data_IF_777846546060
#
_entry.id   IF_777846546060
#
_cell.length_a   1.000
_cell.length_b   1.000
_cell.length_c   1.000
_cell.angle_alpha   90.00
_cell.angle_beta   90.00
_cell.angle_gamma   90.00
#
_symmetry.space_group_name_H-M   'P 1'
#
loop_
_entity.id
_entity.type
_entity.pdbx_description
1 polymer ?
#
# COMPACT_ATOMS: atom_id res chain seq x y z
N UNK A 1 -40.93 -0.59 -2.35
CA UNK A 1 -42.44 0.08 -1.38
C UNK A 1 -41.91 1.46 -0.43
N UNK A 2 -40.98 1.13 0.81
CA UNK A 2 -40.36 2.33 1.62
C UNK A 2 -39.78 3.45 0.43
N UNK A 3 -38.89 3.15 0.08
CA UNK A 3 -38.45 4.70 -0.67
C UNK A 3 -39.44 4.86 -1.92
N UNK A 4 -40.34 4.30 -2.95
CA UNK A 4 -40.96 4.95 -3.46
C UNK A 4 -42.30 5.43 -2.97
N UNK A 5 -42.62 5.19 -1.56
CA UNK A 5 -44.00 5.59 -1.30
C UNK A 5 -43.92 6.17 -0.02
N UNK A 6 -43.21 5.43 0.94
CA UNK A 6 -42.76 6.13 2.29
C UNK A 6 -42.05 7.08 2.46
N UNK A 7 -41.11 7.19 1.88
CA UNK A 7 -39.90 8.33 1.57
C UNK A 7 -40.72 9.24 1.62
N UNK A 8 -41.24 9.73 0.62
CA UNK A 8 -42.14 11.29 0.27
C UNK A 8 -42.69 11.35 0.89
N UNK A 9 -43.40 10.63 1.63
CA UNK A 9 -44.87 10.80 2.79
C UNK A 9 -44.20 11.26 4.41
N UNK A 10 -42.16 10.97 4.27
CA UNK A 10 -41.63 11.69 5.38
C UNK A 10 -42.20 13.21 5.62
N UNK A 11 -42.45 13.72 4.69
CA UNK A 11 -42.34 15.28 4.96
C UNK A 11 -43.52 16.06 5.39
N UNK A 12 -45.11 14.92 5.58
CA UNK A 12 -45.70 14.80 6.26
C UNK A 12 -46.45 14.72 7.62
N UNK A 13 -46.56 15.50 7.90
CA UNK A 13 -46.35 15.64 9.96
C UNK A 13 -47.57 14.51 10.38
N UNK A 14 -48.43 13.90 10.14
CA UNK A 14 -49.76 12.91 10.27
C UNK A 14 -49.10 11.84 9.61
N UNK A 15 -48.58 11.49 9.16
CA UNK A 15 -47.69 10.30 8.01
C UNK A 15 -46.57 9.62 8.33
N UNK A 16 -45.44 10.62 9.22
CA UNK A 16 -44.21 10.84 9.23
C UNK A 16 -43.72 9.50 10.71
N UNK A 17 -44.56 9.47 11.34
CA UNK A 17 -45.00 8.66 12.64
C UNK A 17 -44.69 6.64 11.91
N UNK A 18 -45.55 6.30 11.01
CA UNK A 18 -45.80 5.68 10.68
C UNK A 18 -44.84 5.22 9.24
N UNK A 19 -43.99 5.93 8.82
CA UNK A 19 -42.95 6.10 7.65
C UNK A 19 -41.59 5.67 8.36
N UNK A 20 -41.67 6.77 9.35
CA UNK A 20 -40.31 5.80 10.52
C UNK A 20 -40.30 4.57 11.34
N UNK A 21 -41.64 4.32 11.48
CA UNK A 21 -41.89 3.03 12.45
C UNK A 21 -41.66 2.08 11.49
N UNK A 22 -42.58 2.11 10.19
CA UNK A 22 -42.29 0.56 9.21
C UNK A 22 -40.79 0.80 8.72
N UNK A 23 -40.35 1.45 8.75
CA UNK A 23 -38.00 1.52 8.58
C UNK A 23 -37.78 0.94 9.43
N UNK A 24 -37.86 1.48 11.12
CA UNK A 24 -36.93 0.77 12.22
C UNK A 24 -37.86 -0.49 11.89
N UNK A 25 -39.19 -0.97 11.85
CA UNK A 25 -39.34 -2.40 11.70
C UNK A 25 -38.67 -3.28 10.59
N UNK A 26 -38.78 -2.75 9.17
CA UNK A 26 -38.23 -3.12 7.95
C UNK A 26 -36.28 -3.72 8.49
N UNK A 27 -35.78 -2.50 8.71
CA UNK A 27 -34.37 -2.83 9.57
C UNK A 27 -33.92 -4.26 10.33
N UNK A 28 -35.69 -4.04 11.89
CA UNK A 28 -34.86 -4.82 12.37
C UNK A 28 -35.27 -6.43 11.73
N UNK A 29 -36.62 -7.16 11.03
CA UNK A 29 -36.29 -7.81 10.12
C UNK A 29 -35.44 -8.04 9.56
N UNK A 30 -34.93 -7.47 8.65
CA UNK A 30 -33.92 -7.54 7.78
C UNK A 30 -32.08 -7.06 8.31
N UNK A 31 -31.81 -7.65 9.40
CA UNK A 31 -30.19 -7.91 10.23
C UNK A 31 -29.32 -8.02 9.11
N UNK A 32 -29.21 -8.75 8.29
CA UNK A 32 -28.44 -8.77 6.83
C UNK A 32 -28.60 -7.66 6.21
N UNK A 33 -27.98 -6.83 5.31
CA UNK A 33 -28.28 -5.92 5.10
C UNK A 33 -27.91 -6.23 3.64
N UNK A 34 -27.12 -6.87 3.10
CA UNK A 34 -26.28 -7.47 1.77
C UNK A 34 -27.16 -7.58 0.75
N UNK A 35 -28.39 -7.75 1.00
CA UNK A 35 -29.71 -8.19 -0.05
C UNK A 35 -29.75 -6.54 -0.22
N UNK A 36 -30.10 -5.55 0.25
CA UNK A 36 -30.40 -3.97 0.25
C UNK A 36 -29.19 -3.54 -0.58
N UNK A 37 -28.23 -4.20 -0.66
CA UNK A 37 -27.06 -3.09 -1.30
C UNK A 37 -27.27 -2.81 -2.01
N UNK A 38 -27.20 -1.22 -2.96
CA UNK A 38 -27.58 -0.63 -4.20
C UNK A 38 -28.81 -0.79 -4.21
N UNK A 39 -30.27 -0.62 -3.21
CA UNK A 39 -31.16 -0.34 -3.31
C UNK A 39 -31.51 1.24 -3.09
N UNK A 40 -30.72 1.78 -2.16
CA UNK A 40 -30.48 3.33 -1.87
C UNK A 40 -29.57 3.87 -2.53
N UNK A 41 -30.09 4.98 -3.39
CA UNK A 41 -28.70 5.37 -4.72
C UNK A 41 -28.77 6.73 -4.06
N UNK A 42 -27.84 7.67 -3.94
CA UNK A 42 -27.66 9.15 -3.39
C UNK A 42 -28.81 10.30 -3.25
N UNK A 43 -29.76 10.20 -4.56
CA UNK A 43 -30.69 10.84 -4.56
C UNK A 43 -31.81 10.12 -3.64
N UNK A 44 -31.80 9.47 -3.20
CA UNK A 44 -32.88 8.43 -1.69
C UNK A 44 -31.89 9.00 -0.69
N UNK A 45 -30.64 8.58 -0.49
CA UNK A 45 -29.65 8.64 0.60
C UNK A 45 -29.90 10.34 1.31
N UNK A 46 -29.92 11.37 -0.05
CA UNK A 46 -29.53 12.58 1.04
C UNK A 46 -31.24 13.31 1.52
N UNK A 47 -31.99 12.93 0.73
CA UNK A 47 -33.01 13.51 1.57
C UNK A 47 -33.30 12.72 3.19
N UNK A 48 -32.72 11.18 3.23
CA UNK A 48 -32.84 10.59 5.17
C UNK A 48 -32.02 11.21 5.60
N UNK A 49 -30.83 11.74 4.72
CA UNK A 49 -29.63 12.62 5.72
C UNK A 49 -29.85 14.50 6.24
N UNK A 50 -31.06 14.71 5.38
CA UNK A 50 -31.57 15.99 4.99
C UNK A 50 -32.56 15.94 6.43
N UNK A 51 -33.44 14.88 6.44
CA UNK A 51 -34.49 14.35 7.35
C UNK A 51 -33.80 14.65 8.88
N UNK A 52 -32.77 13.67 9.10
CA UNK A 52 -31.96 13.03 10.42
C UNK A 52 -31.27 14.22 11.32
N UNK A 53 -30.68 15.28 9.98
CA UNK A 53 -29.75 16.07 10.93
C UNK A 53 -29.74 17.78 10.66
N UNK A 54 -30.98 18.21 9.45
CA UNK A 54 -31.42 19.36 9.71
C UNK A 54 -32.51 19.61 10.42
N UNK A 55 -32.07 21.19 11.24
CA UNK A 55 -33.40 21.65 12.38
C UNK A 55 -34.50 22.18 11.14
N UNK A 56 -35.30 22.42 11.68
CA UNK A 56 -36.62 23.11 11.75
C UNK A 56 -37.40 22.21 9.72
N UNK A 57 -37.32 21.21 10.28
CA UNK A 57 -37.56 20.25 8.86
C UNK A 57 -39.35 19.78 9.84
N UNK A 58 -39.94 19.35 9.12
CA UNK A 58 -41.32 19.19 9.01
C UNK A 58 -41.51 18.00 10.02
N UNK A 59 -39.98 17.16 10.77
CA UNK A 59 -40.20 15.57 11.66
C UNK A 59 -40.24 16.84 12.59
N UNK A 60 -41.17 15.79 13.65
CA UNK A 60 -40.76 15.92 15.22
C UNK A 60 -39.89 15.98 15.48
N UNK A 61 -39.20 16.48 16.66
CA UNK A 61 -37.69 16.19 17.27
C UNK A 61 -37.62 14.62 17.47
N UNK A 62 -38.60 13.77 18.00
CA UNK A 62 -38.64 12.69 18.88
C UNK A 62 -38.40 11.73 17.30
N UNK A 63 -39.06 11.30 16.34
CA UNK A 63 -39.01 11.02 15.12
C UNK A 63 -37.54 10.86 14.26
N UNK A 64 -36.96 12.44 14.83
CA UNK A 64 -36.05 12.88 14.12
C UNK A 64 -34.53 12.37 14.82
N UNK A 65 -34.82 12.17 16.30
CA UNK A 65 -33.84 11.09 16.77
C UNK A 65 -34.33 9.96 16.73
N UNK A 66 -35.06 8.89 15.98
CA UNK A 66 -35.53 7.73 16.11
C UNK A 66 -34.61 7.82 14.76
N UNK A 67 -35.12 8.63 13.37
CA UNK A 67 -34.38 8.57 12.48
C UNK A 67 -32.76 8.31 12.34
N UNK A 68 -32.35 9.32 13.41
CA UNK A 68 -31.01 9.50 13.33
C UNK A 68 -30.34 7.93 14.30
N UNK A 69 -30.97 6.88 14.72
CA UNK A 69 -30.43 5.89 14.96
C UNK A 69 -30.41 4.74 13.97
N UNK A 70 -31.15 5.03 13.32
CA UNK A 70 -31.61 4.21 11.99
C UNK A 70 -30.66 4.95 11.25
N UNK A 71 -30.07 5.88 10.97
CA UNK A 71 -29.34 6.61 9.88
C UNK A 71 -28.15 5.38 9.68
N UNK A 72 -27.40 5.43 10.55
CA UNK A 72 -25.92 4.65 10.35
C UNK A 72 -25.95 3.22 9.39
N UNK A 73 -27.51 2.52 9.93
CA UNK A 73 -27.78 1.11 8.90
C UNK A 73 -27.89 1.63 7.20
N UNK A 74 -28.61 3.01 7.29
CA UNK A 74 -29.08 3.43 6.16
C UNK A 74 -27.95 3.55 5.39
N UNK A 75 -27.05 4.25 5.68
CA UNK A 75 -25.75 4.50 5.14
C UNK A 75 -24.80 3.32 5.03
N UNK A 76 -25.38 2.37 5.53
CA UNK A 76 -24.42 1.35 5.29
C UNK A 76 -25.05 0.61 3.87
N UNK A 77 -26.04 0.41 3.65
CA UNK A 77 -27.21 -0.03 2.54
C UNK A 77 -26.61 1.05 1.34
N UNK A 78 -26.60 2.48 1.34
CA UNK A 78 -26.12 3.32 0.23
C UNK A 78 -24.56 3.33 -0.21
N UNK A 79 -24.00 2.71 0.77
CA UNK A 79 -22.28 2.58 0.16
C UNK A 79 -22.64 1.47 0.11
N UNK A 80 -23.14 0.18 0.09
CA UNK A 80 -23.41 -0.76 -0.92
C UNK A 80 -22.17 -2.14 -0.42
N UNK A 81 -22.18 -2.96 -1.37
CA UNK A 81 -20.70 -3.95 -1.56
C UNK A 81 -19.86 -3.61 -1.69
N UNK A 82 -19.33 -2.21 -2.52
CA UNK A 82 -18.28 -1.31 -2.87
C UNK A 82 -17.76 -0.60 -3.04
N UNK A 83 -17.86 -0.16 -1.63
CA UNK A 83 -17.94 1.49 -1.33
C UNK A 83 -16.72 1.81 -2.04
N UNK A 84 -15.53 1.59 -2.42
CA UNK A 84 -14.23 1.65 -2.92
C UNK A 84 -14.15 2.08 -4.39
N UNK A 85 -15.69 1.30 -5.05
CA UNK A 85 -15.72 2.40 -6.52
C UNK A 85 -16.76 3.36 -6.65
N UNK A 86 -17.80 3.68 -5.55
CA UNK A 86 -19.07 4.32 -5.70
C UNK A 86 -18.93 5.49 -4.98
N UNK A 87 -18.20 5.60 -3.90
CA UNK A 87 -18.21 6.97 -3.09
C UNK A 87 -17.81 8.41 -3.75
N UNK A 88 -17.52 8.34 -4.76
CA UNK A 88 -16.88 9.49 -5.30
C UNK A 88 -18.31 10.41 -6.12
N UNK A 89 -19.12 9.26 -5.82
CA UNK A 89 -20.61 9.83 -6.98
C UNK A 89 -21.72 10.36 -5.72
N UNK A 90 -21.76 10.05 -4.27
CA UNK A 90 -21.83 10.50 -3.09
C UNK A 90 -20.99 12.21 -2.69
N UNK A 91 -19.37 11.83 -2.48
CA UNK A 91 -18.79 13.75 -2.03
C UNK A 91 -19.19 14.28 -2.82
N UNK A 92 -19.75 14.70 -3.81
CA UNK A 92 -20.26 16.04 -4.48
C UNK A 92 -21.27 16.77 -3.48
N UNK A 93 -22.45 15.85 -3.35
CA UNK A 93 -23.22 15.73 -2.98
C UNK A 93 -23.44 16.28 -1.06
N UNK A 94 -22.44 15.61 -0.53
CA UNK A 94 -22.08 15.61 0.83
C UNK A 94 -21.15 16.98 0.68
N UNK A 95 -20.37 17.27 0.13
CA UNK A 95 -19.66 18.72 -0.13
C UNK A 95 -20.43 19.88 -0.33
N UNK A 96 -21.62 19.54 -1.47
CA UNK A 96 -22.34 20.71 -1.56
C UNK A 96 -23.32 21.62 -0.26
N UNK A 97 -23.83 19.82 0.27
CA UNK A 97 -24.16 20.24 1.89
C UNK A 97 -23.10 21.05 3.23
N UNK A 98 -22.25 20.65 3.22
CA UNK A 98 -21.43 21.16 4.46
C UNK A 98 -20.89 22.53 4.32
N UNK A 99 -22.13 23.62 4.29
CA UNK A 99 -22.23 24.74 4.87
C UNK A 99 -21.68 25.04 6.22
N UNK A 100 -21.39 26.25 5.97
CA UNK A 100 -20.59 27.06 7.31
C UNK A 100 -21.92 26.99 8.41
N UNK A 101 -23.01 27.73 8.11
CA UNK A 101 -24.13 27.67 8.89
C UNK A 101 -25.10 26.10 9.50
N UNK A 102 -24.29 24.97 8.70
CA UNK A 102 -24.43 23.09 9.63
C UNK A 102 -24.41 23.57 10.89
N UNK A 103 -26.05 22.58 11.27
CA UNK A 103 -25.30 22.78 12.72
C UNK A 103 -24.58 21.86 12.64
N UNK A 104 -23.88 21.33 13.94
CA UNK A 104 -22.61 20.84 14.62
C UNK A 104 -22.73 18.99 14.53
N UNK A 105 -24.02 18.63 14.26
CA UNK A 105 -24.17 16.84 14.47
C UNK A 105 -24.31 17.12 12.80
N UNK A 106 -24.61 17.65 11.90
CA UNK A 106 -24.46 17.49 10.49
C UNK A 106 -23.20 17.48 9.85
N UNK A 107 -22.70 18.89 10.70
CA UNK A 107 -21.55 19.15 9.94
C UNK A 107 -20.09 18.09 10.13
N UNK A 108 -20.60 17.38 11.27
CA UNK A 108 -19.60 15.91 11.84
C UNK A 108 -19.90 15.17 10.99
N UNK A 109 -21.17 14.78 10.67
CA UNK A 109 -21.29 13.70 9.85
C UNK A 109 -21.53 13.79 8.49
N UNK A 110 -21.29 15.24 8.00
CA UNK A 110 -21.00 15.70 6.50
C UNK A 110 -19.59 15.05 6.28
N UNK A 111 -18.22 15.59 7.50
CA UNK A 111 -17.29 15.99 7.41
C UNK A 111 -16.25 14.64 7.23
N UNK A 112 -17.13 13.62 8.55
CA UNK A 112 -16.82 12.45 8.50
C UNK A 112 -17.22 11.26 7.37
N UNK A 113 -18.26 11.08 6.88
CA UNK A 113 -18.70 10.79 5.69
C UNK A 113 -17.70 11.11 4.09
N UNK A 114 -16.96 12.62 4.18
CA UNK A 114 -16.33 12.85 3.30
C UNK A 114 -14.99 12.08 3.51
N UNK A 115 -14.65 12.12 4.68
CA UNK A 115 -12.92 11.74 4.65
C UNK A 115 -13.28 10.00 4.92
N UNK A 116 -14.86 9.78 5.08
CA UNK A 116 -14.76 7.91 4.76
C UNK A 116 -15.02 7.89 2.98
N UNK A 117 -14.96 8.68 2.16
CA UNK A 117 -15.23 9.13 0.80
C UNK A 117 -13.55 8.97 0.03
N UNK A 118 -13.04 9.90 0.53
CA UNK A 118 -11.53 10.35 0.27
C UNK A 118 -10.77 8.97 0.76
N UNK A 119 -10.94 8.21 2.24
CA UNK A 119 -10.00 7.16 2.59
C UNK A 119 -10.19 5.46 1.52
N UNK A 120 -11.91 5.65 1.26
CA UNK A 120 -11.93 4.15 1.01
C UNK A 120 -11.98 4.13 -0.98
N UNK A 121 -12.43 5.19 -1.47
CA UNK A 121 -12.74 5.75 -2.99
C UNK A 121 -11.70 6.46 -3.92
N UNK A 122 -10.29 6.10 -4.51
CA UNK A 122 -9.02 6.93 -4.39
C UNK A 122 -10.17 8.38 -5.84
N UNK A 123 -11.34 8.11 -6.72
CA UNK A 123 -11.88 8.81 -7.46
C UNK A 123 -12.40 10.05 -6.50
N UNK A 124 -12.82 9.94 -5.20
CA UNK A 124 -13.38 11.10 -4.40
C UNK A 124 -12.52 12.34 -4.44
N UNK A 125 -10.80 12.30 -4.68
CA UNK A 125 -10.34 12.81 -4.38
C UNK A 125 -10.36 13.84 -5.63
N UNK A 126 -10.25 13.32 -6.98
CA UNK A 126 -10.20 13.94 -8.25
C UNK A 126 -11.96 14.34 -8.25
N UNK A 127 -12.76 14.10 -8.11
CA UNK A 127 -13.89 14.48 -7.66
C UNK A 127 -14.12 16.20 -7.11
N UNK A 128 -12.98 15.95 -5.48
CA UNK A 128 -13.13 16.85 -5.24
C UNK A 128 -12.21 18.02 -5.79
N UNK A 129 -11.07 17.91 -6.06
CA UNK A 129 -10.09 18.59 -7.50
C UNK A 129 -11.13 19.54 -8.22
N UNK A 130 -12.01 18.47 -8.97
CA UNK A 130 -12.77 19.30 -9.89
C UNK A 130 -14.08 20.17 -9.86
N UNK A 131 -14.64 19.98 -8.38
CA UNK A 131 -15.80 20.96 -7.52
C UNK A 131 -14.60 22.44 -6.40
N UNK A 132 -13.30 21.89 -6.56
CA UNK A 132 -12.69 23.03 -5.51
C UNK A 132 -12.92 24.29 -5.20
N UNK A 133 -12.97 25.19 -6.56
CA UNK A 133 -12.75 26.07 -6.89
C UNK A 133 -14.73 26.63 -6.71
N UNK A 134 -15.67 25.84 -7.10
CA UNK A 134 -17.18 26.21 -6.88
C UNK A 134 -17.47 25.85 -5.59
N UNK A 135 -16.40 25.28 -4.75
CA UNK A 135 -17.13 24.91 -3.17
C UNK A 135 -15.68 25.20 -2.34
N UNK A 136 -15.16 26.34 -2.20
CA UNK A 136 -14.15 26.92 -1.65
C UNK A 136 -14.16 26.86 0.27
N UNK A 137 -15.69 27.52 0.67
CA UNK A 137 -15.82 27.78 1.73
C UNK A 137 -16.62 25.80 2.43
N UNK A 138 -16.73 25.47 1.56
CA UNK A 138 -17.04 23.77 2.05
C UNK A 138 -15.84 23.04 1.78
N UNK A 139 -14.84 23.44 1.17
CA UNK A 139 -13.60 22.83 1.16
C UNK A 139 -12.42 22.68 2.22
N UNK A 140 -12.68 24.40 2.63
CA UNK A 140 -11.46 24.92 3.75
C UNK A 140 -11.83 23.97 5.34
N UNK A 141 -13.41 23.48 5.39
CA UNK A 141 -13.82 22.95 6.53
C UNK A 141 -13.36 21.69 6.47
N UNK A 142 -13.55 21.13 5.10
CA UNK A 142 -13.23 19.46 5.15
C UNK A 142 -11.17 19.48 4.98
N UNK A 143 -10.49 20.48 4.85
CA UNK A 143 -9.22 20.46 4.96
C UNK A 143 -9.00 21.00 6.11
N UNK A 144 -9.46 21.44 7.59
CA UNK A 144 -9.46 21.51 8.98
C UNK A 144 -9.92 20.16 9.65
N UNK A 145 -10.76 19.89 8.52
CA UNK A 145 -10.84 18.50 9.33
C UNK A 145 -10.02 17.00 9.23
N UNK A 146 -9.50 17.13 8.02
CA UNK A 146 -8.52 16.18 7.64
C UNK A 146 -6.96 16.96 8.17
N UNK A 147 -6.68 18.03 8.71
CA UNK A 147 -5.35 18.52 9.68
C UNK A 147 -6.00 18.15 11.24
N UNK A 148 -6.54 18.11 11.46
CA UNK A 148 -7.54 17.63 12.80
C UNK A 148 -7.15 15.96 13.20
N UNK A 149 -7.55 15.30 11.56
CA UNK A 149 -7.28 14.02 11.53
C UNK A 149 -6.23 12.88 11.22
N UNK A 150 -5.74 14.25 11.15
CA UNK A 150 -4.13 13.53 10.10
C UNK A 150 -3.53 12.41 11.01
N UNK A 151 -3.56 12.30 12.47
CA UNK A 151 -2.54 11.22 12.79
C UNK A 151 -3.14 9.94 12.52
N UNK A 152 -4.41 9.99 12.37
CA UNK A 152 -5.09 8.49 12.58
C UNK A 152 -5.58 8.30 10.52
N UNK A 153 -4.64 9.24 9.79
CA UNK A 153 -5.43 8.83 8.43
C UNK A 153 -4.06 8.14 8.15
N UNK A 154 -4.31 7.17 7.12
CA UNK A 154 -3.49 6.10 6.33
C UNK A 154 -2.28 6.59 5.60
N UNK A 155 -1.67 5.73 5.01
CA UNK A 155 -0.57 6.23 4.41
C UNK A 155 -0.54 6.72 2.79
N UNK A 156 -1.59 5.97 2.76
CA UNK A 156 -2.25 5.81 0.86
C UNK A 156 -3.19 7.00 1.19
N UNK A 157 -3.85 7.69 2.07
CA UNK A 157 -4.84 8.71 1.93
C UNK A 157 -3.55 10.23 2.32
N UNK A 158 -2.62 9.93 2.91
CA UNK A 158 -1.27 10.53 3.41
C UNK A 158 -1.02 11.39 1.73
N UNK A 159 -0.60 10.50 1.01
CA UNK A 159 -0.41 10.82 -0.15
C UNK A 159 -1.12 10.98 -1.19
N UNK A 160 -2.50 10.67 -1.55
CA UNK A 160 -3.29 11.09 -2.02
C UNK A 160 -3.31 12.61 -1.50
N UNK A 161 -3.79 12.80 -0.35
CA UNK A 161 -3.92 14.16 -0.15
C UNK A 161 -2.46 15.23 -0.13
N UNK A 162 -1.55 14.63 -0.04
CA UNK A 162 -0.59 15.34 -0.56
C UNK A 162 -0.38 16.06 -1.94
N UNK A 163 -0.59 15.27 -3.06
CA UNK A 163 -0.94 15.83 -4.77
C UNK A 163 -2.02 16.71 -4.31
N UNK A 164 -3.20 16.33 -3.69
CA UNK A 164 -4.78 17.07 -4.27
C UNK A 164 -4.40 18.87 -3.29
N UNK A 165 -3.23 18.76 -1.87
CA UNK A 165 -2.88 19.77 -1.56
C UNK A 165 -2.29 20.78 -2.15
N UNK A 166 -1.08 20.02 -2.85
CA UNK A 166 0.02 21.06 -3.95
C UNK A 166 -0.94 21.45 -5.26
N UNK A 167 -1.74 20.54 -5.65
CA UNK A 167 -2.58 21.04 -6.56
C UNK A 167 -3.61 22.69 -6.45
N UNK A 168 -4.04 22.43 -4.88
CA UNK A 168 -4.94 23.20 -4.18
C UNK A 168 -3.91 24.55 -3.98
N UNK A 169 -2.58 24.16 -3.87
CA UNK A 169 -1.82 25.25 -3.49
C UNK A 169 -1.46 26.45 -4.77
N UNK A 170 -1.62 25.83 -5.67
CA UNK A 170 -1.39 26.02 -7.41
C UNK A 170 -2.85 27.11 -7.39
N UNK A 171 -3.71 26.43 -7.63
CA UNK A 171 -5.24 26.65 -7.40
C UNK A 171 -5.61 28.40 -6.65
N UNK A 172 -5.19 28.17 -5.84
CA UNK A 172 -5.31 29.41 -4.72
C UNK A 172 -4.29 30.43 -5.04
N UNK A 173 -3.25 30.52 -5.49
CA UNK A 173 -2.38 31.21 -5.64
C UNK A 173 -2.69 31.88 -7.02
N UNK A 174 -3.12 31.24 -8.14
CA UNK A 174 -3.93 31.49 -9.35
C UNK A 174 -5.53 32.76 -8.75
N UNK A 175 -6.37 31.79 -7.80
CA UNK A 175 -7.58 32.90 -7.26
C UNK A 175 -7.07 34.03 -6.71
N UNK A 176 -6.08 34.33 -5.88
CA UNK A 176 -5.55 35.14 -4.95
C UNK A 176 -4.96 36.17 -6.30
N UNK A 177 -4.84 36.01 -7.36
CA UNK A 177 -4.26 36.76 -7.80
C UNK A 177 -5.39 37.43 -8.95
N UNK A 178 -6.68 37.22 -9.03
CA UNK A 178 -7.67 37.46 -9.94
C UNK A 178 -8.40 38.45 -9.05
N UNK A 179 -8.19 38.77 -7.74
CA UNK A 179 -9.34 39.91 -7.26
C UNK A 179 -9.96 39.47 -6.00
N UNK A 180 -10.96 40.61 -5.51
CA UNK A 180 -11.21 40.35 -4.22
C UNK A 180 -12.63 39.99 -3.51
N UNK A 181 -12.99 38.97 -4.29
CA UNK A 181 -14.92 38.44 -4.28
C UNK A 181 -14.66 37.09 -4.18
N UNK A 182 -13.11 36.80 -3.64
CA UNK A 182 -13.23 35.30 -3.04
C UNK A 182 -11.94 35.25 -1.86
N UNK A 183 -11.57 36.36 -1.00
CA UNK A 183 -10.24 36.61 -0.75
C UNK A 183 -10.10 36.01 0.56
N UNK A 184 -11.42 35.93 1.52
CA UNK A 184 -11.87 35.24 3.02
C UNK A 184 -11.62 33.88 2.76
N UNK A 185 -12.45 33.31 1.54
CA UNK A 185 -12.47 31.70 1.47
C UNK A 185 -11.25 31.08 0.88
N UNK A 186 -10.43 31.61 0.42
CA UNK A 186 -9.29 31.46 -0.62
C UNK A 186 -8.23 31.52 0.63
N UNK A 187 -8.33 32.55 1.15
CA UNK A 187 -6.89 32.26 2.79
C UNK A 187 -7.18 31.28 3.32
N UNK A 188 -8.32 30.99 4.26
CA UNK A 188 -8.91 30.26 5.07
C UNK A 188 -8.34 28.90 3.96
N UNK A 189 -8.73 28.13 3.00
CA UNK A 189 -8.22 27.26 2.34
C UNK A 189 -6.86 27.39 2.33
N UNK A 190 -6.04 28.46 1.76
CA UNK A 190 -4.66 28.35 1.51
C UNK A 190 -4.04 28.38 2.65
N UNK A 191 -4.56 29.19 3.88
CA UNK A 191 -3.74 28.58 5.41
C UNK A 191 -3.86 27.17 5.82
N UNK A 192 -4.98 26.04 5.49
CA UNK A 192 -5.18 24.63 5.63
C UNK A 192 -4.18 24.00 4.86
N UNK A 193 -4.38 24.45 3.67
CA UNK A 193 -3.40 24.04 2.76
C UNK A 193 -1.68 23.69 2.93
N UNK A 194 -1.16 24.85 3.55
CA UNK A 194 0.12 24.99 4.35
C UNK A 194 0.56 24.46 5.43
N UNK A 195 -0.36 24.33 6.39
CA UNK A 195 -0.53 23.95 7.48
C UNK A 195 -0.31 22.55 7.57
N UNK A 196 -1.02 21.56 6.41
CA UNK A 196 -0.68 20.12 5.83
C UNK A 196 -0.12 19.84 5.27
N UNK A 197 0.58 20.62 4.32
CA UNK A 197 2.10 20.63 3.92
C UNK A 197 3.47 20.84 5.19
N UNK A 198 2.63 21.63 5.87
CA UNK A 198 3.64 21.35 6.99
C UNK A 198 4.13 20.78 8.61
N UNK A 199 2.77 19.91 8.06
CA UNK A 199 2.74 18.23 8.75
C UNK A 199 3.29 17.07 7.88
N UNK A 200 3.10 17.52 6.54
CA UNK A 200 3.76 16.35 5.75
C UNK A 200 4.90 16.24 5.79
N UNK A 201 5.81 17.71 5.45
CA UNK A 201 6.76 17.51 5.97
C UNK A 201 7.69 17.53 7.33
N UNK A 202 6.88 17.32 8.22
CA UNK A 202 7.50 17.24 9.26
C UNK A 202 7.31 15.90 10.05
N UNK A 203 8.00 14.73 8.80
CA UNK A 203 8.95 13.39 9.42
C UNK A 203 10.15 13.44 9.08
N UNK A 204 11.16 13.68 9.73
CA UNK A 204 12.18 13.80 10.76
C UNK A 204 13.04 14.82 10.50
N UNK A 205 13.89 15.64 11.36
CA UNK A 205 14.97 16.13 11.85
C UNK A 205 15.41 15.36 11.23
N UNK A 206 16.73 14.91 10.43
CA UNK A 206 17.91 13.81 9.91
C UNK A 206 18.69 13.29 10.95
N UNK A 207 18.21 13.08 11.97
CA UNK A 207 18.83 12.79 13.20
C UNK A 207 20.19 11.50 13.20
N UNK A 208 19.48 10.74 12.19
CA UNK A 208 20.76 9.27 11.41
C UNK A 208 21.81 10.50 10.58
N UNK A 209 21.34 11.29 10.06
CA UNK A 209 22.18 12.27 9.44
C UNK A 209 23.29 13.21 10.12
N UNK A 210 22.59 13.60 10.85
CA UNK A 210 23.73 14.46 12.16
C UNK A 210 24.11 13.75 12.92
N UNK A 211 23.46 12.51 13.48
CA UNK A 211 24.44 11.83 14.34
C UNK A 211 25.38 10.95 13.47
N UNK A 212 25.80 11.11 12.58
CA UNK A 212 26.69 10.49 11.34
C UNK A 212 27.62 11.02 11.20
N UNK A 213 27.22 12.62 10.85
CA UNK A 213 27.92 13.44 10.97
C UNK A 213 28.90 14.08 12.32
N UNK A 214 28.08 13.77 13.28
CA UNK A 214 28.96 13.99 14.42
C UNK A 214 30.03 12.80 15.22
N UNK A 215 29.73 11.86 14.58
CA UNK A 215 30.14 10.18 14.62
C UNK A 215 31.54 10.04 13.54
N UNK A 216 31.50 10.97 12.27
CA UNK A 216 32.31 11.28 11.78
C UNK A 216 33.65 12.34 12.42
N UNK A 217 33.16 13.18 12.66
CA UNK A 217 33.80 14.12 14.04
C UNK A 217 34.49 13.76 14.55
N UNK A 218 33.78 13.09 15.97
CA UNK A 218 34.72 12.54 16.55
C UNK A 218 35.36 11.54 16.35
N UNK A 219 35.37 10.62 15.23
CA UNK A 219 36.38 9.81 14.90
C UNK A 219 37.55 9.99 14.00
N UNK A 220 37.18 11.60 13.23
CA UNK A 220 38.38 12.61 12.76
C UNK A 220 38.99 12.71 13.86
N UNK A 221 38.63 13.06 14.96
CA UNK A 221 39.39 13.82 16.26
C UNK A 221 40.23 13.03 17.07
N UNK A 222 39.18 11.81 17.04
CA UNK A 222 40.21 10.55 17.86
C UNK A 222 41.46 10.18 17.14
N UNK A 223 41.84 10.29 15.73
CA UNK A 223 42.62 10.04 14.07
C UNK A 223 43.55 11.21 14.43
N UNK A 224 42.96 12.49 14.68
CA UNK A 224 44.02 13.65 14.91
C UNK A 224 44.65 13.67 16.45
N UNK A 225 44.52 13.25 17.31
CA UNK A 225 44.73 13.05 18.37
C UNK A 225 45.64 12.08 18.86
N UNK A 226 45.16 10.59 18.53
CA UNK A 226 46.33 9.51 17.91
C UNK A 226 47.63 10.15 17.64
N UNK A 227 47.70 10.39 16.36
CA UNK A 227 48.58 10.96 15.26
C UNK A 227 49.46 11.68 16.09
N UNK A 228 48.89 12.68 16.73
CA UNK A 228 49.54 13.96 17.53
C UNK A 228 50.69 13.20 18.84
N UNK A 229 50.18 12.80 19.33
CA UNK A 229 50.33 11.83 20.84
C UNK A 229 51.22 10.61 20.63
N UNK A 230 50.93 10.18 19.07
CA UNK A 230 51.73 8.71 18.79
C UNK A 230 51.48 7.76 19.42
N UNK A 231 50.60 7.43 20.20
CA UNK A 231 49.97 6.46 20.82
C UNK A 231 48.82 6.51 21.15
N UNK A 232 48.04 5.57 21.33
CA UNK A 232 46.35 5.70 21.86
C UNK A 232 46.64 5.74 23.38
N UNK A 233 47.34 5.25 23.89
CA UNK A 233 47.31 5.47 25.71
C UNK A 233 47.77 6.70 25.95
N UNK A 234 48.71 7.11 25.08
CA UNK A 234 49.59 8.62 25.58
C UNK A 234 48.21 10.08 25.14
N UNK A 235 47.28 9.53 24.62
CA UNK A 235 46.23 10.34 23.36
C UNK A 235 45.26 11.47 25.12
N UNK A 236 44.80 12.25 25.01
CA UNK A 236 44.15 13.21 25.87
C UNK A 236 42.59 12.21 25.68
N UNK A 237 41.91 11.98 24.47
CA UNK A 237 40.62 11.61 24.03
C UNK A 237 40.95 9.61 24.69
N UNK A 238 42.01 9.36 25.06
CA UNK A 238 41.93 7.54 25.99
C UNK A 238 41.93 7.88 27.03
N UNK A 239 42.15 8.97 27.44
CA UNK A 239 42.53 10.46 29.01
C UNK A 239 41.06 10.26 29.76
N UNK A 240 40.11 10.86 28.92
CA UNK A 240 38.61 11.16 29.07
C UNK A 240 38.21 9.84 28.75
N UNK A 241 38.23 8.85 27.89
CA UNK A 241 37.50 7.92 27.95
C UNK A 241 37.56 6.68 29.28
N UNK A 242 38.88 7.22 29.67
CA UNK A 242 38.99 6.37 30.97
C UNK A 242 38.82 6.82 32.38
N UNK A 243 38.54 8.29 32.31
CA UNK A 243 38.19 9.07 33.50
C UNK A 243 36.29 8.72 33.47
N UNK A 244 35.80 8.88 32.44
CA UNK A 244 34.24 8.40 31.90
C UNK A 244 33.76 7.52 32.18
N UNK A 245 34.66 6.28 32.48
CA UNK A 245 34.30 5.23 32.60
C UNK A 245 34.11 4.30 31.59
N UNK A 246 34.08 4.60 30.35
CA UNK A 246 33.32 4.01 28.96
C UNK A 246 34.27 3.24 28.38
N UNK A 247 35.64 3.56 28.50
CA UNK A 247 36.67 2.43 28.13
C UNK A 247 36.57 1.65 28.77
N UNK A 248 36.31 0.77 29.68
CA UNK A 248 36.15 -0.25 30.52
C UNK A 248 34.92 -1.14 30.08
N UNK A 249 33.76 -0.74 30.29
CA UNK A 249 32.49 -0.71 29.98
C UNK A 249 32.20 -1.12 28.05
N UNK A 250 33.32 -0.37 27.23
CA UNK A 250 33.90 -0.69 25.96
C UNK A 250 34.16 -1.68 25.17
N UNK A 251 35.22 -2.16 26.39
CA UNK A 251 36.39 -3.40 26.27
C UNK A 251 35.57 -4.52 27.05
N UNK A 252 34.70 -4.67 27.70
CA UNK A 252 33.89 -5.44 28.16
C UNK A 252 32.93 -5.59 27.49
N UNK A 253 32.29 -4.62 26.57
CA UNK A 253 31.12 -4.74 25.29
C UNK A 253 31.90 -5.39 24.18
N UNK A 254 32.92 -4.92 23.69
CA UNK A 254 33.33 -5.88 22.74
C UNK A 254 33.90 -6.91 23.18
N UNK A 255 34.13 -7.61 24.31
CA UNK A 255 34.75 -9.05 24.70
C UNK A 255 33.15 -9.59 24.73
N UNK A 256 32.11 -9.30 24.59
CA UNK A 256 30.74 -10.19 24.77
C UNK A 256 30.41 -10.42 22.97
N UNK A 257 30.60 -8.97 22.51
CA UNK A 257 30.07 -9.24 21.06
C UNK A 257 31.49 -9.87 20.16
N UNK A 258 32.85 -10.02 20.32
CA UNK A 258 33.25 -11.02 20.14
C UNK A 258 33.40 -12.35 20.43
N UNK A 259 32.96 -12.45 21.46
CA UNK A 259 32.23 -14.26 22.05
C UNK A 259 31.38 -14.72 21.04
N UNK A 260 29.89 -13.99 21.09
CA UNK A 260 29.01 -14.10 20.93
C UNK A 260 28.77 -14.41 18.90
N UNK A 261 29.70 -13.42 18.35
CA UNK A 261 29.93 -13.44 16.68
C UNK A 261 31.14 -14.81 16.94
N UNK A 262 31.87 -15.30 17.76
CA UNK A 262 32.89 -16.58 17.74
C UNK A 262 32.29 -18.19 17.81
N UNK A 263 30.85 -17.64 19.19
CA UNK A 263 29.82 -18.54 18.75
C UNK A 263 28.93 -18.97 17.54
N UNK A 264 28.37 -17.68 17.28
CA UNK A 264 27.76 -17.78 15.79
C UNK A 264 28.78 -18.47 15.03
N UNK A 265 29.81 -17.99 14.09
CA UNK A 265 30.69 -18.75 13.29
C UNK A 265 31.05 -20.04 13.88
N UNK A 266 31.13 -20.56 15.17
CA UNK A 266 31.09 -22.09 15.48
C UNK A 266 29.67 -22.61 14.87
N UNK A 267 28.70 -22.08 15.22
CA UNK A 267 27.68 -22.60 15.04
C UNK A 267 27.45 -22.62 13.28
N UNK A 268 27.51 -21.81 12.66
CA UNK A 268 27.68 -21.43 11.47
C UNK A 268 28.55 -22.80 10.62
N UNK A 269 29.74 -22.95 11.02
CA UNK A 269 30.55 -23.69 10.68
C UNK A 269 29.87 -25.45 10.83
N UNK A 270 29.45 -25.67 11.89
CA UNK A 270 28.42 -26.82 12.40
C UNK A 270 27.01 -27.23 11.41
N UNK A 271 26.40 -26.28 11.45
CA UNK A 271 25.48 -26.10 10.67
C UNK A 271 25.17 -26.30 9.28
N UNK A 272 26.27 -25.33 8.54
CA UNK A 272 26.06 -25.14 7.30
C UNK A 272 26.42 -27.04 6.33
N UNK A 273 27.40 -27.66 6.82
CA UNK A 273 27.84 -29.04 5.83
C UNK A 273 26.17 -29.68 6.21
N UNK A 274 25.19 -29.85 7.49
CA UNK A 274 24.25 -30.61 7.77
C UNK A 274 22.98 -30.24 7.05
N UNK A 275 22.59 -28.81 6.81
CA UNK A 275 21.66 -28.33 6.28
C UNK A 275 22.08 -28.25 4.92
N UNK A 276 23.10 -28.45 4.33
CA UNK A 276 23.55 -28.75 2.95
C UNK A 276 23.24 -30.06 2.34
N UNK A 277 23.42 -30.90 2.99
CA UNK A 277 23.57 -32.68 3.01
C UNK A 277 22.22 -32.65 3.18
N UNK A 278 21.19 -32.34 4.04
CA UNK A 278 19.61 -33.00 4.19
C UNK A 278 18.83 -31.90 3.00
N UNK A 279 19.28 -30.60 3.13
CA UNK A 279 18.57 -29.64 1.86
C UNK A 279 18.26 -30.51 0.67
N UNK A 280 19.56 -31.39 0.28
CA UNK A 280 19.64 -32.02 -1.31
C UNK A 280 18.94 -33.08 -0.98
N UNK A 281 18.94 -34.13 -0.11
CA UNK A 281 18.47 -34.81 0.17
C UNK A 281 16.82 -34.94 0.17
N UNK A 282 16.49 -34.09 0.68
CA UNK A 282 14.85 -33.90 0.77
C UNK A 282 14.12 -33.14 -0.55
N UNK A 283 15.14 -32.18 -1.14
CA UNK A 283 14.49 -31.17 -2.40
C UNK A 283 14.77 -32.19 -3.61
N UNK A 284 15.57 -33.05 -3.97
CA UNK A 284 15.94 -33.82 -4.94
C UNK A 284 14.48 -34.99 -5.15
N UNK A 285 14.11 -35.92 -3.93
CA UNK A 285 12.89 -36.34 -4.76
C UNK A 285 11.71 -35.91 -5.32
N UNK A 286 11.44 -34.38 -4.35
CA UNK A 286 9.87 -33.77 -4.92
C UNK A 286 10.22 -32.99 -6.38
N UNK A 287 11.24 -32.75 -7.02
CA UNK A 287 11.43 -31.89 -7.68
C UNK A 287 11.39 -32.99 -9.03
N UNK A 288 12.17 -34.27 -9.00
CA UNK A 288 11.68 -35.36 -9.76
C UNK A 288 10.84 -34.95 -10.08
N UNK A 289 9.83 -36.02 -8.96
CA UNK A 289 8.56 -36.22 -8.70
C UNK A 289 7.18 -35.21 -9.39
N UNK A 290 7.26 -33.93 -9.00
CA UNK A 290 6.73 -33.11 -9.37
C UNK A 290 7.16 -32.98 -10.96
N UNK A 291 8.48 -33.35 -11.86
CA UNK A 291 8.62 -32.56 -13.11
C UNK A 291 8.26 -34.20 -13.62
N UNK A 292 8.20 -35.61 -13.15
CA UNK A 292 7.34 -36.75 -13.50
C UNK A 292 5.58 -36.71 -13.96
N UNK A 293 5.41 -36.33 -13.03
CA UNK A 293 3.79 -36.02 -12.19
C UNK A 293 3.15 -34.74 -13.33
N UNK A 294 4.01 -33.63 -13.50
CA UNK A 294 3.97 -32.39 -14.58
C UNK A 294 3.30 -32.97 -16.09
N UNK A 295 4.90 -33.97 -16.54
CA UNK A 295 4.62 -34.51 -18.21
C UNK A 295 3.13 -35.62 -17.80
N UNK A 296 3.26 -36.36 -17.06
CA UNK A 296 1.88 -37.32 -17.22
C UNK A 296 0.48 -36.52 -17.10
N UNK A 297 0.37 -35.46 -16.20
CA UNK A 297 -0.69 -34.51 -16.32
C UNK A 297 -1.26 -33.88 -17.55
N UNK A 298 0.04 -33.64 -18.26
CA UNK A 298 0.18 -32.77 -19.37
C UNK A 298 -0.94 -33.61 -20.81
N UNK A 299 -0.16 -34.99 -20.70
CA UNK A 299 -0.46 -35.97 -21.99
C UNK A 299 -1.72 -36.29 -21.10
N UNK A 300 -2.06 -36.65 -20.31
CA UNK A 300 -3.49 -37.24 -19.75
C UNK A 300 -4.70 -36.45 -20.43
N UNK A 301 -3.99 -34.92 -19.45
CA UNK A 301 -5.52 -33.77 -20.56
C UNK A 301 -5.50 -33.64 -22.00
N UNK A 302 -4.60 -33.62 -22.32
CA UNK A 302 -4.31 -33.82 -23.90
C UNK A 302 -5.08 -34.97 -24.62
N UNK A 303 -4.78 -36.14 -23.79
CA UNK A 303 -5.40 -37.31 -24.42
C UNK A 303 -7.01 -37.39 -24.37
N UNK A 304 -7.44 -36.71 -23.29
CA UNK A 304 -8.77 -36.60 -22.35
C UNK A 304 -9.66 -36.00 -23.56
N UNK A 305 -8.67 -34.63 -24.06
CA UNK A 305 -10.03 -33.72 -24.58
C UNK A 305 -9.98 -34.24 -26.46
N UNK A 306 -8.80 -34.62 -26.44
CA UNK A 306 -8.96 -35.21 -28.09
C UNK A 306 -10.20 -36.49 -27.89
N UNK A 307 -10.67 -37.83 -26.60
CA UNK A 307 -11.11 -38.73 -26.69
C UNK A 307 -12.67 -37.64 -26.62
N UNK A 308 -12.84 -36.83 -25.86
CA UNK A 308 -14.11 -36.20 -25.62
C UNK A 308 -14.45 -35.28 -26.66
N UNK A 309 -13.28 -34.48 -27.29
CA UNK A 309 -14.21 -33.98 -28.98
C UNK A 309 -14.48 -35.07 -30.16
N UNK A 310 -13.70 -36.37 -29.94
CA UNK A 310 -13.92 -37.16 -30.58
C UNK A 310 -15.32 -37.41 -30.69
N UNK A 311 -15.12 -38.00 -29.48
CA UNK A 311 -16.75 -38.46 -28.98
C UNK A 311 -18.88 -37.66 -28.93
N UNK A 312 -17.53 -36.23 -28.79
CA UNK A 312 -18.95 -35.46 -28.83
C UNK A 312 -19.01 -34.76 -30.79
N UNK A 313 -18.51 -35.16 -31.66
CA UNK A 313 -18.36 -35.73 -32.69
C UNK A 313 -19.01 -36.27 -33.31
N UNK A 314 -19.02 -37.29 -32.64
CA UNK A 314 -19.29 -38.82 -33.32
C UNK A 314 -21.07 -39.06 -32.32
N UNK A 315 -21.66 -38.33 -31.27
CA UNK A 315 -22.47 -39.08 -30.52
C UNK A 315 -23.60 -37.99 -31.02
N UNK A 316 -23.30 -36.81 -30.95
CA UNK A 316 -24.26 -35.67 -31.39
C UNK A 316 -24.20 -34.89 -32.39
N UNK A 317 -24.64 -35.88 -34.00
CA UNK A 317 -24.38 -35.06 -35.06
C UNK A 317 -25.86 -33.69 -35.11
N UNK A 318 -26.48 -33.23 -34.79
CA UNK A 318 -27.62 -32.41 -34.00
C UNK A 318 -26.94 -31.50 -33.88
N UNK A 319 -25.85 -32.24 -32.34
CA UNK A 319 -25.20 -30.49 -31.73
C UNK A 319 -24.45 -29.77 -32.79
N UNK A 320 -23.57 -30.59 -33.66
CA UNK A 320 -23.12 -30.06 -34.51
C UNK A 320 -23.77 -29.25 -35.71
N UNK A 321 -24.34 -29.64 -36.08
CA UNK A 321 -25.56 -28.51 -37.00
C UNK A 321 -26.34 -27.78 -36.14
N UNK A 322 -26.82 -27.75 -35.30
CA UNK A 322 -27.26 -26.87 -34.38
C UNK A 322 -26.14 -25.88 -33.90
N UNK A 323 -24.70 -26.03 -33.58
CA UNK A 323 -23.66 -25.42 -33.30
C UNK A 323 -23.84 -24.33 -34.62
N UNK A 324 -22.97 -25.07 -35.83
CA UNK A 324 -23.09 -24.29 -37.39
C UNK A 324 -23.97 -23.60 -37.15
N UNK A 325 -25.16 -23.66 -36.89
CA UNK A 325 -26.49 -22.55 -37.20
C UNK A 325 -26.75 -21.79 -36.62
N UNK A 326 -26.06 -21.65 -34.77
CA UNK A 326 -26.21 -20.55 -33.82
C UNK A 326 -25.21 -20.05 -33.73
N UNK A 327 -23.85 -20.31 -33.68
CA UNK A 327 -22.45 -19.94 -33.24
C UNK A 327 -21.63 -19.20 -33.99
N UNK A 328 -21.78 -17.73 -33.99
CA UNK A 328 -21.05 -16.71 -35.79
C UNK A 328 -19.64 -17.20 -35.69
N UNK A 329 -19.50 -17.47 -36.68
CA UNK A 329 -17.73 -18.06 -36.87
C UNK A 329 -16.92 -17.68 -36.06
N UNK A 330 -16.65 -16.53 -35.82
CA UNK A 330 -15.74 -15.63 -34.77
C UNK A 330 -15.64 -16.49 -33.45
N UNK A 331 -16.81 -17.18 -32.75
CA UNK A 331 -16.56 -17.60 -31.77
C UNK A 331 -15.79 -18.91 -31.73
N UNK A 332 -16.34 -19.45 -33.02
CA UNK A 332 -15.47 -20.97 -33.30
C UNK A 332 -13.57 -20.60 -33.43
N UNK A 333 -13.30 -19.52 -34.46
CA UNK A 333 -11.93 -18.79 -34.56
C UNK A 333 -11.52 -18.13 -33.07
N UNK A 334 -12.15 -18.15 -32.73
CA UNK A 334 -11.56 -17.44 -31.22
C UNK A 334 -11.48 -18.92 -30.29
N UNK A 335 -12.08 -19.78 -29.84
CA UNK A 335 -11.90 -21.39 -29.28
C UNK A 335 -10.51 -21.97 -29.83
N UNK A 336 -10.37 -21.55 -31.09
CA UNK A 336 -8.93 -21.90 -32.05
C UNK A 336 -7.81 -21.39 -31.36
N UNK A 337 -8.08 -19.95 -31.67
CA UNK A 337 -6.94 -19.11 -31.30
C UNK A 337 -6.39 -19.36 -29.80
N UNK A 338 -7.68 -19.07 -29.00
CA UNK A 338 -7.63 -19.63 -27.34
C UNK A 338 -6.59 -21.05 -27.40
N UNK A 339 -7.31 -21.94 -27.73
CA UNK A 339 -6.63 -23.16 -28.04
C UNK A 339 -5.08 -23.08 -28.58
N UNK A 340 -4.41 -22.45 -29.36
CA UNK A 340 -3.10 -22.42 -29.90
C UNK A 340 -2.45 -21.23 -29.15
N UNK A 341 -3.43 -20.31 -28.71
CA UNK A 341 -2.50 -19.70 -27.13
C UNK A 341 -2.61 -20.39 -26.41
N UNK A 342 -2.52 -21.06 -25.56
CA UNK A 342 -2.69 -21.89 -24.66
C UNK A 342 -1.53 -23.07 -24.87
N UNK A 343 -2.03 -23.95 -26.17
CA UNK A 343 -0.53 -24.42 -26.50
C UNK A 343 0.81 -23.99 -26.55
N UNK A 344 0.89 -22.82 -26.83
CA UNK A 344 1.93 -21.85 -27.43
C UNK A 344 2.53 -20.99 -25.77
N UNK A 345 1.88 -20.82 -24.91
CA UNK A 345 1.97 -20.59 -23.53
C UNK A 345 2.63 -21.54 -22.60
N UNK A 346 2.24 -22.74 -22.82
CA UNK A 346 2.56 -24.00 -22.52
C UNK A 346 4.20 -24.39 -23.21
N UNK A 347 3.96 -24.58 -24.32
CA UNK A 347 5.62 -24.97 -24.83
C UNK A 347 6.33 -23.81 -24.87
N UNK A 348 6.06 -22.62 -25.66
CA UNK A 348 6.87 -21.51 -25.61
C UNK A 348 7.28 -21.04 -24.40
N UNK A 349 6.60 -20.52 -23.49
CA UNK A 349 6.87 -19.94 -22.22
C UNK A 349 7.25 -20.70 -20.93
N UNK A 350 6.42 -21.62 -20.87
CA UNK A 350 6.47 -22.28 -19.54
C UNK A 350 7.42 -23.11 -19.07
N UNK A 351 7.49 -24.47 -20.44
CA UNK A 351 8.61 -25.00 -20.55
C UNK A 351 9.79 -24.75 -20.80
N UNK A 352 10.44 -23.28 -21.41
CA UNK A 352 11.49 -22.93 -21.57
C UNK A 352 12.29 -22.00 -20.30
N UNK A 353 10.95 -21.79 -19.56
CA UNK A 353 11.35 -20.76 -18.31
C UNK A 353 11.44 -21.64 -17.56
N UNK A 354 11.08 -23.09 -17.24
CA UNK A 354 11.08 -24.32 -16.25
C UNK A 354 12.85 -24.89 -16.79
N UNK A 355 12.90 -25.00 -17.81
CA UNK A 355 14.35 -25.37 -18.33
C UNK A 355 15.18 -24.41 -18.26
N UNK A 356 14.90 -23.01 -18.03
CA UNK A 356 16.16 -21.85 -17.75
C UNK A 356 16.08 -22.02 -16.54
N UNK A 357 15.17 -22.16 -15.65
CA UNK A 357 15.46 -22.04 -14.02
C UNK A 357 16.44 -23.58 -13.86
N UNK A 358 15.79 -24.71 -14.26
CA UNK A 358 16.76 -25.63 -14.08
C UNK A 358 18.13 -25.83 -14.46
N UNK A 359 18.22 -25.26 -15.60
CA UNK A 359 19.66 -24.92 -16.21
C UNK A 359 20.33 -24.13 -15.46
N UNK A 360 19.74 -22.81 -14.77
CA UNK A 360 20.50 -21.87 -14.16
C UNK A 360 20.73 -22.47 -12.35
N UNK A 361 19.82 -23.47 -12.09
CA UNK A 361 20.53 -23.51 -10.41
C UNK A 361 21.09 -24.85 -10.23
N UNK A 362 21.24 -25.50 -12.01
CA UNK A 362 22.36 -26.60 -11.86
C UNK A 362 23.82 -26.35 -12.62
N UNK A 363 23.55 -24.85 -13.36
CA UNK A 363 24.74 -23.93 -13.97
C UNK A 363 25.14 -23.44 -12.27
N UNK A 364 24.25 -22.69 -11.28
CA UNK A 364 24.58 -22.28 -10.07
C UNK A 364 25.21 -22.90 -8.90
N UNK A 365 24.52 -24.23 -9.44
CA UNK A 365 25.10 -25.66 -8.59
C UNK A 365 26.93 -26.01 -8.98
N UNK A 366 27.03 -26.25 -10.20
CA UNK A 366 27.62 -26.72 -10.83
C UNK A 366 28.99 -25.45 -10.66
N UNK A 367 29.14 -24.60 -10.34
CA UNK A 367 29.73 -23.22 -10.36
C UNK A 367 30.31 -23.45 -8.94
N UNK A 368 29.08 -23.51 -8.10
CA UNK A 368 29.47 -23.51 -6.51
C UNK A 368 30.40 -25.04 -6.28
N UNK A 369 30.26 -26.32 -6.74
CA UNK A 369 30.87 -27.26 -7.06
C UNK A 369 32.81 -27.15 -7.57
N UNK A 370 32.50 -26.66 -8.91
CA UNK A 370 33.81 -26.94 -9.16
C UNK A 370 34.56 -25.20 -8.54
N UNK A 371 33.82 -24.38 -8.28
CA UNK A 371 34.96 -23.74 -7.33
C UNK A 371 35.16 -24.19 -5.42
N UNK A 372 34.96 -25.12 -5.42
CA UNK A 372 35.16 -26.02 -4.34
C UNK A 372 35.93 -27.44 -4.20
N UNK A 373 36.17 -27.43 -5.41
CA UNK A 373 36.92 -28.90 -5.94
C UNK A 373 36.07 -30.28 -5.82
N UNK A 374 34.75 -29.93 -5.51
CA UNK A 374 33.97 -31.00 -5.82
C UNK A 374 33.25 -31.93 -4.55
N UNK A 375 33.84 -30.70 -3.21
CA UNK A 375 32.85 -30.82 -2.00
C UNK A 375 32.45 -29.51 -1.42
N UNK A 376 31.23 -28.94 -1.24
CA UNK A 376 30.77 -27.95 -0.24
C UNK A 376 31.44 -28.02 1.11
N UNK A 377 32.26 -27.43 0.97
CA UNK A 377 32.93 -27.70 2.96
C UNK A 377 32.96 -26.16 3.13
N UNK A 378 33.16 -26.36 4.12
CA UNK A 378 32.94 -24.97 5.51
C UNK A 378 34.31 -23.89 4.52
N UNK A 379 35.48 -24.94 4.72
CA UNK A 379 36.88 -23.96 4.31
C UNK A 379 36.64 -23.45 3.07
N UNK A 380 36.18 -23.93 2.07
CA UNK A 380 35.77 -22.90 0.51
C UNK A 380 34.80 -22.22 0.85
N UNK A 381 33.97 -22.28 1.56
CA UNK A 381 32.75 -21.36 1.72
C UNK A 381 33.47 -20.23 2.72
N UNK A 382 34.47 -20.56 3.30
CA UNK A 382 34.79 -18.84 4.06
C UNK A 382 35.95 -18.53 3.39
N UNK A 383 36.78 -19.07 2.65
CA UNK A 383 37.91 -18.87 1.81
C UNK A 383 36.83 -17.90 0.23
N UNK A 384 35.46 -17.91 -0.05
CA UNK A 384 34.76 -17.31 -0.94
C UNK A 384 34.48 -15.78 -0.09
N UNK A 385 33.82 -16.49 1.06
CA UNK A 385 33.45 -15.07 1.99
C UNK A 385 34.85 -14.46 2.48
N UNK A 386 35.88 -14.91 2.62
CA UNK A 386 36.77 -13.90 2.92
C UNK A 386 37.24 -13.18 1.73
N UNK A 387 37.34 -13.63 0.75
CA UNK A 387 37.77 -13.06 -0.56
C UNK A 387 36.60 -11.92 -0.76
N UNK A 388 35.41 -12.22 -0.76
CA UNK A 388 33.89 -11.24 -1.07
C UNK A 388 34.26 -10.31 0.12
N UNK A 389 34.60 -10.70 1.52
CA UNK A 389 35.02 -9.53 2.15
C UNK A 389 36.02 -8.39 2.12
N UNK A 390 36.97 -9.05 1.89
CA UNK A 390 38.05 -8.46 1.48
C UNK A 390 37.68 -7.43 -0.16
N UNK A 391 37.58 -8.26 -0.83
CA UNK A 391 37.06 -7.15 -1.90
C UNK A 391 36.61 -6.33 -1.94
N UNK A 392 35.32 -6.55 -0.93
CA UNK A 392 34.36 -5.61 -0.54
C UNK A 392 35.08 -4.38 0.19
N UNK A 393 36.21 -4.78 1.30
CA UNK A 393 36.91 -4.08 1.97
C UNK A 393 37.67 -3.06 0.97
N UNK A 394 38.60 -4.15 0.01
CA UNK A 394 39.18 -2.86 -0.69
C UNK A 394 38.80 -1.97 -1.88
N UNK A 395 37.51 -2.42 -2.40
CA UNK A 395 36.44 -1.73 -2.62
C UNK A 395 35.51 -0.37 -2.26
N UNK A 396 35.81 -0.20 -1.06
CA UNK A 396 35.53 1.11 0.20
C UNK A 396 36.52 1.45 0.53
N UNK A 397 37.58 0.94 0.76
CA UNK A 397 38.98 1.91 0.76
C UNK A 397 39.31 2.36 -0.98
N UNK A 398 38.97 1.75 -2.36
CA UNK A 398 38.79 2.62 -3.03
C UNK A 398 38.19 3.96 -3.36
N UNK A 399 36.93 3.54 -3.08
CA UNK A 399 35.88 4.42 -3.42
C UNK A 399 36.32 5.53 -1.85
N UNK A 400 36.44 5.40 -0.94
CA UNK A 400 37.06 6.40 -0.18
C UNK A 400 38.38 7.35 -0.52
N UNK A 401 39.05 6.63 -1.42
CA UNK A 401 40.28 7.36 -1.53
C UNK A 401 40.08 8.21 -2.73
N UNK A 402 39.38 7.61 -3.93
CA UNK A 402 38.81 8.55 -4.95
C UNK A 402 38.12 9.51 -4.21
N UNK A 403 37.01 9.68 -3.25
CA UNK A 403 37.03 10.84 -3.06
C UNK A 403 37.35 11.71 -1.76
N UNK A 404 38.27 11.03 -1.39
CA UNK A 404 39.41 12.25 -0.69
C UNK A 404 40.44 12.87 -2.18
N UNK A 405 40.64 12.11 -3.14
CA UNK A 405 41.29 12.55 -4.14
C UNK A 405 40.40 13.33 -5.13
N UNK A 406 39.41 13.33 -5.19
CA UNK A 406 38.47 14.75 -5.90
C UNK A 406 38.02 15.54 -4.65
N UNK A 407 38.19 15.48 -3.58
CA UNK A 407 37.51 16.57 -2.38
C UNK A 407 38.80 17.63 -2.43
N UNK A 408 39.93 16.71 -2.36
CA UNK A 408 41.43 17.28 -2.64
C UNK A 408 41.78 18.55 -4.19
N UNK A 409 41.39 17.57 -5.05
CA UNK A 409 41.22 18.44 -6.80
C UNK A 409 40.52 19.57 -6.40
N UNK A 410 39.17 19.67 -6.33
CA UNK A 410 38.22 20.62 -5.70
C UNK A 410 39.01 21.90 -4.93
N UNK A 411 39.52 21.44 -3.85
CA UNK A 411 40.07 22.61 -3.01
C UNK A 411 41.53 22.81 -3.70
N UNK A 412 42.09 22.45 -4.47
CA UNK A 412 43.24 22.59 -5.18
C UNK A 412 43.28 23.45 -6.19
N UNK A 413 41.93 23.29 -7.04
CA UNK A 413 41.46 23.57 -8.22
C UNK A 413 40.84 25.17 -8.11
N UNK A 414 41.37 25.88 -7.07
CA UNK A 414 41.36 27.51 -6.51
C UNK A 414 43.00 28.06 -6.39
#
# INVERSE_FOLDING_TARGET
>A
VWLGVMLPVLGIKALSPYAVAYLDRLLMMHPNLTKGFGMIGPKDFFPLLDFAFMPNNSLPPSLQEQLRRLYPRLKVLAFGAKPETALHTYFPSFLSRATPSCPPAMKKELLTSMSQCLSLDPLSFSVWRQLYTKHLSQSSLLLNHLLESWDSSSKKVRQSLQETVRSFKVTNEELAARGPNSDQDVAACDGACKELLRRMKGRGFPWSRLLLVLLVFAAGFLLHDIRTHGSFQASSSARLLRSSGVLPASQAAWQKVSHCCLQGYRWLERTLPICGSQAMAVLQPPLELLWAKSVEVALSLSQQCSSLLSWAHGSLPWVTEWLQSRVPESLLHFAECVRELLLFLLRSCLLPLLECAAAALERGWRHCLDSCNGEVSWDCVREHLTSFTYSSWIYLQNTTLAVKNWALAMISGH
#
